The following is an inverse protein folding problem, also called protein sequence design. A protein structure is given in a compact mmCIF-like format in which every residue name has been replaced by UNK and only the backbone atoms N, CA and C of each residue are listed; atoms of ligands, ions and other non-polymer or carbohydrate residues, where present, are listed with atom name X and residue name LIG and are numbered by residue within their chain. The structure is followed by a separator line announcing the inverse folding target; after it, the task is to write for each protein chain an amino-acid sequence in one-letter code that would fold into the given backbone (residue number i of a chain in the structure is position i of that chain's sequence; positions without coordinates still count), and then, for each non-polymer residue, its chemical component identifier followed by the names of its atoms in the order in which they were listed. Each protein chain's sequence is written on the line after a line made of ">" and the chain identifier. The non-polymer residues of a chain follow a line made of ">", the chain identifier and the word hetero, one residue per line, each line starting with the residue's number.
data_IF_093185676411
#
_entry.id   IF_093185676411
#
_cell.length_a   1.000
_cell.length_b   1.000
_cell.length_c   1.000
_cell.angle_alpha   90.00
_cell.angle_beta   90.00
_cell.angle_gamma   90.00
#
_symmetry.space_group_name_H-M   'P 1'
#
loop_
_entity.id
_entity.type
_entity.pdbx_description
1 polymer ?
#
# COMPACT_ATOMS: atom_id res chain seq x y z
N UNK A 1 -0.88 -4.82 -16.95
CA UNK A 1 -2.03 -5.69 -16.67
C UNK A 1 -2.76 -4.95 -16.23
N UNK A 2 -4.20 -4.79 -16.47
CA UNK A 2 -5.25 -3.95 -16.32
C UNK A 2 -6.47 -4.54 -15.56
N UNK A 3 -6.25 -5.93 -15.05
CA UNK A 3 -7.41 -6.98 -14.16
C UNK A 3 -6.34 -7.57 -13.17
N UNK A 4 -7.57 -8.11 -12.31
CA UNK A 4 -7.13 -9.50 -11.34
C UNK A 4 -7.86 -9.09 -9.64
N UNK A 5 -7.52 -9.77 -9.08
CA UNK A 5 -8.20 -9.91 -7.49
C UNK A 5 -7.63 -8.88 -6.78
N UNK A 6 -6.49 -8.52 -6.81
CA UNK A 6 -5.41 -7.41 -6.02
C UNK A 6 -4.94 -6.46 -6.62
N UNK A 7 -4.25 -5.74 -6.53
CA UNK A 7 -3.46 -4.50 -6.47
C UNK A 7 -3.13 -4.11 -5.39
N UNK A 8 -1.78 -4.21 -5.25
CA UNK A 8 -0.83 -3.89 -3.90
C UNK A 8 -0.08 -2.91 -4.51
N UNK A 9 0.00 -1.75 -3.76
CA UNK A 9 0.85 -0.69 -4.15
C UNK A 9 2.05 -0.38 -3.11
N UNK A 10 3.16 0.18 -3.14
CA UNK A 10 3.81 0.73 -2.05
C UNK A 10 4.01 1.89 -2.11
N UNK A 11 3.54 2.28 -0.61
CA UNK A 11 4.05 3.72 -0.46
C UNK A 11 4.26 4.38 0.59
N UNK A 12 4.80 5.60 0.43
CA UNK A 12 4.49 6.59 -0.59
C UNK A 12 5.52 6.39 -1.59
N UNK A 13 5.44 6.74 -2.94
CA UNK A 13 6.23 6.67 -3.96
C UNK A 13 5.79 8.05 -5.07
N UNK A 14 6.79 9.24 -5.01
CA UNK A 14 6.24 10.34 -5.57
C UNK A 14 5.63 10.36 -7.75
N UNK A 15 6.72 8.75 -8.15
CA UNK A 15 6.41 8.46 -10.03
C UNK A 15 5.03 8.07 -9.58
N UNK A 16 4.83 6.81 -8.53
CA UNK A 16 3.41 6.32 -8.42
C UNK A 16 2.44 6.19 -7.60
N UNK A 17 1.63 7.93 -7.77
CA UNK A 17 0.33 8.14 -6.35
C UNK A 17 -0.57 7.06 -6.72
N UNK A 18 -0.97 6.18 -6.17
CA UNK A 18 -2.32 5.38 -6.06
C UNK A 18 -3.31 5.78 -7.01
N UNK A 19 -3.74 7.13 -6.84
CA UNK A 19 -4.81 7.99 -8.03
C UNK A 19 -4.90 7.51 -9.20
N UNK A 20 -3.47 7.10 -9.87
CA UNK A 20 -3.13 6.40 -11.45
C UNK A 20 -3.61 5.08 -11.36
N UNK A 21 -4.23 4.60 -10.86
CA UNK A 21 -4.77 2.91 -10.46
C UNK A 21 -6.17 2.70 -10.19
N UNK A 22 -6.72 3.28 -9.46
CA UNK A 22 -8.32 3.47 -9.49
C UNK A 22 -9.40 3.29 -10.25
N UNK A 23 -8.39 3.17 -11.32
CA UNK A 23 -9.50 2.97 -12.89
C UNK A 23 -9.05 1.90 -13.68
N UNK A 24 -8.20 1.22 -13.04
CA UNK A 24 -8.11 -0.55 -13.23
C UNK A 24 -9.09 -1.39 -12.54
N UNK A 25 -9.18 -2.75 -13.51
CA UNK A 25 -9.95 -3.27 -12.56
C UNK A 25 -9.65 -4.54 -11.61
N UNK A 26 -9.56 -4.25 -10.36
CA UNK A 26 -9.40 -4.74 -9.38
C UNK A 26 -10.28 -5.11 -8.49
N UNK A 27 -10.63 -6.13 -7.95
CA UNK A 27 -11.36 -6.54 -6.78
C UNK A 27 -10.82 -5.79 -5.36
N UNK A 28 -9.69 -5.64 -5.36
CA UNK A 28 -8.65 -5.16 -3.85
C UNK A 28 -7.50 -4.38 -4.19
N UNK A 29 -8.07 -3.14 -3.62
CA UNK A 29 -6.62 -2.09 -3.80
C UNK A 29 -6.09 -1.83 -2.44
N UNK A 30 -4.87 -2.59 -2.23
CA UNK A 30 -3.59 -2.57 -0.79
C UNK A 30 -2.74 -0.97 -0.40
N UNK A 31 -2.81 -1.14 -0.21
CA UNK A 31 -1.35 0.32 0.19
C UNK A 31 -0.51 -0.39 0.83
N UNK A 32 0.58 -1.11 0.72
CA UNK A 32 1.87 -1.33 2.07
C UNK A 32 2.69 0.08 1.89
N UNK A 33 3.10 0.16 3.26
CA UNK A 33 4.03 1.24 3.74
C UNK A 33 5.56 0.48 3.04
N UNK A 34 6.04 1.65 2.24
CA UNK A 34 7.62 2.04 1.76
C UNK A 34 8.07 1.54 3.30
N UNK A 35 9.00 0.39 2.92
CA UNK A 35 10.26 0.17 3.85
C UNK A 35 11.12 0.03 3.26
N UNK A 36 11.61 1.33 3.96
CA UNK A 36 13.40 2.11 3.38
C UNK A 36 14.63 1.05 4.55
N UNK A 37 14.33 0.36 5.61
CA UNK A 37 14.76 0.27 6.60
C UNK A 37 15.37 1.37 7.31
N UNK A 38 15.56 1.25 8.46
CA UNK A 38 16.21 1.88 9.58
C UNK A 38 14.86 2.69 10.60
N UNK A 39 15.07 3.74 11.17
CA UNK A 39 13.94 4.26 11.62
C UNK A 39 13.08 5.21 10.85
N UNK A 40 13.37 5.18 9.53
CA UNK A 40 12.33 5.62 8.74
C UNK A 40 10.87 5.02 8.57
N UNK A 41 9.41 5.19 9.31
CA UNK A 41 8.59 4.88 8.95
C UNK A 41 7.46 5.59 8.12
N UNK A 42 6.86 4.87 7.38
CA UNK A 42 5.80 5.29 6.66
C UNK A 42 4.29 4.73 6.57
N UNK A 43 3.87 3.71 7.75
CA UNK A 43 3.22 3.44 8.17
C UNK A 43 1.91 4.43 8.43
N UNK A 44 2.32 5.50 8.91
CA UNK A 44 2.08 6.52 9.39
C UNK A 44 0.79 7.35 8.08
N UNK A 45 1.72 7.50 7.54
CA UNK A 45 1.26 8.09 6.21
C UNK A 45 0.43 7.09 5.83
N UNK A 46 0.69 5.73 5.31
CA UNK A 46 0.06 4.91 4.72
C UNK A 46 -1.84 4.76 5.20
N UNK A 47 -1.41 4.88 6.60
CA UNK A 47 -2.77 4.52 7.65
C UNK A 47 -3.68 6.06 7.47
N UNK A 48 -2.87 7.06 7.19
CA UNK A 48 -3.80 8.53 7.15
C UNK A 48 -4.39 8.34 5.49
N UNK A 49 -3.69 7.49 4.22
CA UNK A 49 -4.25 7.45 3.08
C UNK A 49 -5.02 7.34 2.64
N UNK A 50 -5.00 5.21 3.87
CA UNK A 50 -6.27 4.64 3.52
C UNK A 50 -7.68 4.84 4.30
N UNK A 51 -7.42 6.02 5.17
CA UNK A 51 -8.52 6.65 5.95
C UNK A 51 -8.99 7.47 5.36
N UNK A 52 -8.37 8.55 4.26
CA UNK A 52 -9.18 9.77 3.69
C UNK A 52 -9.82 9.23 2.33
N UNK A 53 -8.81 7.61 2.10
CA UNK A 53 -9.27 7.30 0.39
C UNK A 53 -9.59 5.58 0.41
N UNK A 54 -11.11 5.24 0.94
CA UNK A 54 -11.60 4.06 1.69
C UNK A 54 -11.76 2.70 0.33
N UNK A 55 -11.31 3.33 -0.29
CA UNK A 55 -11.29 2.19 -1.72
C UNK A 55 -9.55 1.44 -1.27
N UNK A 56 -8.62 2.12 -0.57
CA UNK A 56 -7.36 1.64 0.19
C UNK A 56 -7.43 0.63 0.99
N UNK A 57 -7.23 -0.20 1.42
CA UNK A 57 -6.55 -0.79 2.42
C UNK A 57 -5.75 -0.86 3.20
N UNK A 58 -5.41 -0.95 4.39
CA UNK A 58 -3.37 -1.31 4.33
C UNK A 58 -3.22 -2.35 4.74
N UNK A 59 -2.08 -2.82 3.90
CA UNK A 59 -1.45 -4.35 3.97
C UNK A 59 -0.31 -4.26 4.59
N UNK A 60 -0.34 -4.80 5.66
CA UNK A 60 1.19 -5.05 7.15
C UNK A 60 1.51 -6.14 6.58
N UNK A 61 2.82 -5.99 6.78
CA UNK A 61 4.03 -7.13 6.13
C UNK A 61 4.18 -7.83 8.13
N UNK A 62 3.33 -8.22 8.31
CA UNK A 62 3.16 -8.95 9.80
C UNK A 62 4.50 -9.72 9.33
N UNK A 63 4.73 -10.61 8.95
CA UNK A 63 5.67 -11.57 8.68
C UNK A 63 7.49 -10.47 9.31
N UNK A 64 7.33 -9.41 8.64
CA UNK A 64 8.74 -8.70 9.22
C UNK A 64 8.77 -8.39 11.09
N UNK A 65 7.44 -8.57 11.63
CA UNK A 65 7.11 -8.14 12.93
C UNK A 65 7.71 -9.68 13.74
N UNK A 66 6.98 -10.63 12.81
CA UNK A 66 7.44 -11.97 13.66
C UNK A 66 9.16 -12.47 13.60
N UNK A 67 9.57 -11.90 12.56
CA UNK A 67 10.62 -12.57 12.27
C UNK A 67 11.09 -13.78 11.67
N UNK A 68 10.12 -13.74 10.67
CA UNK A 68 9.54 -15.05 9.82
C UNK A 68 9.48 -14.57 8.87
N UNK A 69 10.87 -15.43 7.39
CA UNK A 69 11.62 -14.96 6.19
C UNK A 69 9.65 -15.11 5.37
#
# INVERSE_FOLDING_TARGET
>A
MHRGDELKLVYPQADCPPERFVTLNFHHFLLQPLDEGGDRRHEPATVSYCRSHPRWQLSLQIHKWLGIP
#
